data_IF_884256701861
#
_entry.id   IF_884256701861
#
_cell.length_a   1.000
_cell.length_b   1.000
_cell.length_c   1.000
_cell.angle_alpha   90.00
_cell.angle_beta   90.00
_cell.angle_gamma   90.00
#
_symmetry.space_group_name_H-M   'P 1'
#
loop_
_entity.id
_entity.type
_entity.pdbx_description
1 polymer ?
#
# COMPACT_ATOMS: atom_id res chain seq x y z
N UNK A 1 3.71 -16.76 12.51
CA UNK A 1 4.97 -17.01 11.77
C UNK A 1 5.14 -14.91 11.43
N UNK A 2 6.25 -14.59 11.32
CA UNK A 2 6.59 -13.10 11.13
C UNK A 2 6.47 -13.18 9.60
N UNK A 3 6.14 -12.01 9.09
CA UNK A 3 6.54 -11.50 7.83
C UNK A 3 8.03 -11.58 7.66
N UNK A 4 8.45 -11.91 6.54
CA UNK A 4 10.06 -11.34 6.43
C UNK A 4 9.89 -9.95 5.84
N UNK A 5 9.28 -9.40 5.50
CA UNK A 5 9.14 -8.06 4.37
C UNK A 5 9.08 -7.28 5.60
N UNK A 6 9.53 -5.95 5.11
CA UNK A 6 9.45 -4.25 5.49
C UNK A 6 8.45 -3.91 4.44
N UNK A 7 7.19 -3.48 5.47
CA UNK A 7 6.07 -2.77 4.85
C UNK A 7 5.71 -1.25 5.32
N UNK A 8 5.29 -0.72 4.40
CA UNK A 8 4.59 0.74 4.36
C UNK A 8 3.82 0.82 6.18
N UNK A 9 3.18 -0.16 6.02
CA UNK A 9 2.35 -0.33 7.99
C UNK A 9 3.50 -0.22 9.21
N UNK A 10 5.20 -0.99 8.41
CA UNK A 10 6.02 -0.63 9.59
C UNK A 10 6.41 0.64 9.35
N UNK A 11 6.22 1.66 8.62
CA UNK A 11 6.69 2.68 8.97
C UNK A 11 5.64 3.96 9.67
N UNK A 12 4.53 3.53 9.32
CA UNK A 12 3.15 4.35 10.10
C UNK A 12 3.86 4.08 11.17
N UNK A 13 3.93 2.78 11.80
CA UNK A 13 3.55 2.39 13.14
C UNK A 13 5.11 3.13 13.82
N UNK A 14 6.27 2.89 12.90
CA UNK A 14 7.89 3.40 13.76
C UNK A 14 7.15 4.85 14.04
N UNK A 15 6.23 6.09 13.03
CA UNK A 15 6.38 7.08 13.22
C UNK A 15 5.63 7.45 14.48
N UNK A 16 4.32 6.41 14.76
CA UNK A 16 3.97 6.79 15.94
C UNK A 16 4.69 6.22 17.83
N UNK A 17 5.24 4.89 17.23
CA UNK A 17 5.85 4.75 18.36
C UNK A 17 7.19 3.75 17.88
N UNK A 18 8.35 4.37 18.01
CA UNK A 18 9.58 3.20 17.57
C UNK A 18 9.81 1.84 17.86
N UNK A 19 9.12 1.61 19.12
CA UNK A 19 9.61 0.49 19.59
C UNK A 19 8.10 -0.69 18.91
N UNK A 20 6.75 0.14 18.58
CA UNK A 20 5.71 -0.81 17.66
C UNK A 20 6.02 -1.65 17.03
N UNK A 21 6.86 -1.40 15.67
CA UNK A 21 7.10 -2.46 14.84
C UNK A 21 7.99 -3.63 15.45
N UNK A 22 8.93 -3.05 16.37
CA UNK A 22 9.53 -4.40 17.20
C UNK A 22 8.69 -5.27 18.04
N UNK A 23 7.82 -4.70 18.46
CA UNK A 23 6.84 -5.88 19.46
C UNK A 23 5.94 -6.07 18.35
N UNK A 24 5.67 -5.48 17.49
CA UNK A 24 4.48 -6.27 16.68
C UNK A 24 4.69 -7.47 15.81
N UNK A 25 6.78 -7.76 15.68
CA UNK A 25 7.37 -8.66 15.16
C UNK A 25 7.89 -9.90 16.14
N UNK A 26 7.95 -9.21 17.07
CA UNK A 26 9.14 -10.00 18.23
C UNK A 26 8.14 -10.14 19.93
N UNK A 27 7.21 -9.45 20.13
CA UNK A 27 6.53 -9.30 20.93
C UNK A 27 5.58 -10.63 21.21
N UNK A 28 5.27 -11.27 22.46
CA UNK A 28 4.70 -12.50 23.17
C UNK A 28 2.75 -12.49 22.26
N UNK A 29 2.71 -12.96 21.24
CA UNK A 29 1.05 -12.74 20.92
C UNK A 29 0.33 -12.99 21.96
N UNK A 30 0.41 -13.56 22.98
CA UNK A 30 -0.56 -14.10 23.64
C UNK A 30 -1.00 -12.62 24.61
N UNK A 31 0.16 -12.21 24.66
CA UNK A 31 0.04 -10.65 25.13
C UNK A 31 -0.99 -9.24 24.46
N UNK A 32 -0.87 -9.75 23.13
CA UNK A 32 -1.71 -9.08 22.61
C UNK A 32 -3.14 -8.96 22.78
N UNK A 33 -3.45 -7.60 23.06
CA UNK A 33 -5.01 -7.45 22.99
C UNK A 33 -5.86 -7.71 22.16
N UNK A 34 -6.86 -8.17 22.32
CA UNK A 34 -7.68 -8.62 21.27
C UNK A 34 -8.33 -7.33 20.33
N UNK A 35 -8.73 -7.23 19.56
CA UNK A 35 -9.40 -6.14 18.58
C UNK A 35 -11.12 -5.93 19.72
N UNK A 36 -11.55 -5.01 19.82
CA UNK A 36 -12.92 -4.47 20.46
C UNK A 36 -13.83 -4.69 18.73
N UNK A 37 -14.51 -4.92 19.17
CA UNK A 37 -15.85 -5.17 17.63
C UNK A 37 -15.85 -3.55 17.36
N UNK A 38 -15.72 -2.48 17.59
CA UNK A 38 -15.27 -1.18 17.68
C UNK A 38 -14.29 -0.82 16.71
N UNK A 39 -13.19 -1.10 17.11
CA UNK A 39 -12.08 -1.79 15.86
C UNK A 39 -12.32 -2.72 15.05
N UNK A 40 -12.81 -3.51 14.86
CA UNK A 40 -12.94 -4.56 14.18
C UNK A 40 -14.11 -4.05 13.09
N UNK A 41 -15.16 -2.90 13.34
CA UNK A 41 -15.92 -2.03 12.33
C UNK A 41 -15.34 -1.12 11.61
N UNK A 42 -14.44 -0.41 12.51
CA UNK A 42 -14.05 0.68 11.64
C UNK A 42 -12.76 0.14 10.93
N UNK A 43 -12.31 -1.01 10.68
CA UNK A 43 -11.77 -1.52 9.79
C UNK A 43 -12.53 -2.29 8.63
N UNK A 44 -13.22 -2.70 8.58
CA UNK A 44 -14.66 -2.89 7.64
C UNK A 44 -15.18 -1.73 7.41
N UNK A 45 -15.42 -0.58 8.07
CA UNK A 45 -16.17 0.88 7.21
C UNK A 45 -14.94 1.41 6.38
N UNK A 46 -13.46 1.47 6.79
CA UNK A 46 -12.75 1.74 6.35
C UNK A 46 -12.49 0.92 4.78
N UNK A 47 -12.72 -0.72 4.76
CA UNK A 47 -12.51 -1.00 3.29
C UNK A 47 -13.59 -0.73 2.12
N UNK A 48 -14.71 -0.40 3.02
CA UNK A 48 -16.36 -0.43 2.28
C UNK A 48 -16.11 1.04 1.71
N UNK A 49 -15.43 1.71 2.18
CA UNK A 49 -15.10 3.77 1.80
C UNK A 49 -14.25 3.94 0.87
N UNK A 50 -12.92 3.02 0.88
CA UNK A 50 -12.17 2.77 -0.10
C UNK A 50 -12.62 2.31 -0.99
N UNK A 51 -13.64 1.36 -1.56
CA UNK A 51 -14.23 0.98 -2.41
C UNK A 51 -14.71 2.14 -3.00
N UNK A 52 -15.78 2.38 -2.57
CA UNK A 52 -16.69 3.49 -2.73
C UNK A 52 -16.42 4.66 -3.60
N UNK A 53 -14.78 5.54 -2.83
CA UNK A 53 -14.14 5.90 -3.54
C UNK A 53 -13.46 6.12 -5.03
N UNK A 54 -12.48 4.45 -4.82
CA UNK A 54 -11.77 4.16 -5.90
C UNK A 54 -12.93 4.47 -7.11
N UNK A 55 -14.08 3.97 -6.96
CA UNK A 55 -15.12 3.51 -8.17
C UNK A 55 -16.01 4.98 -8.34
N UNK A 56 -15.82 5.83 -7.62
CA UNK A 56 -16.77 7.07 -7.61
C UNK A 56 -15.93 8.16 -8.27
N UNK A 57 -14.60 8.37 -8.35
CA UNK A 57 -13.08 8.66 -8.95
C UNK A 57 -12.75 8.40 -9.97
N UNK A 58 -12.53 7.19 -10.11
CA UNK A 58 -11.74 6.65 -11.16
C UNK A 58 -12.93 6.09 -12.19
N UNK A 59 -13.84 5.71 -12.20
CA UNK A 59 -14.90 4.70 -13.10
C UNK A 59 -14.90 3.68 -13.59
N UNK A 60 -13.31 3.24 -13.51
CA UNK A 60 -12.81 2.43 -13.54
C UNK A 60 -11.64 1.88 -13.58
N UNK A 61 -10.71 0.28 -13.33
CA UNK A 61 -9.18 0.19 -12.56
C UNK A 61 -9.06 -1.25 -12.94
N UNK A 62 -8.12 -1.90 -12.60
CA UNK A 62 -7.60 -3.00 -13.09
C UNK A 62 -7.18 -3.50 -11.50
N UNK A 63 -7.72 -4.51 -11.18
CA UNK A 63 -7.47 -4.87 -9.44
C UNK A 63 -6.35 -6.26 -9.52
N UNK A 64 -5.77 -6.00 -8.35
CA UNK A 64 -4.84 -7.02 -8.01
C UNK A 64 -5.86 -7.71 -7.21
N UNK A 65 -6.09 -8.49 -7.10
CA UNK A 65 -6.91 -9.81 -6.11
C UNK A 65 -6.21 -10.43 -5.75
N UNK A 66 -5.19 -10.91 -5.84
CA UNK A 66 -4.13 -12.39 -4.95
C UNK A 66 -3.49 -11.44 -3.76
N UNK A 67 -3.74 -12.22 -2.80
CA UNK A 67 -2.73 -12.38 -1.02
C UNK A 67 -1.32 -12.36 -1.39
N UNK A 68 -0.71 -13.85 -2.03
CA UNK A 68 0.17 -14.06 -2.30
C UNK A 68 1.42 -12.50 -2.69
N UNK A 69 2.27 -12.09 -2.40
CA UNK A 69 3.27 -11.04 -2.83
C UNK A 69 3.63 -11.58 -3.95
N UNK A 70 4.32 -12.51 -3.95
CA UNK A 70 5.33 -12.54 -5.65
C UNK A 70 4.26 -12.78 -6.56
N UNK A 71 3.03 -13.18 -6.51
CA UNK A 71 1.71 -13.37 -7.79
C UNK A 71 1.32 -11.77 -7.20
N UNK A 72 1.26 -11.35 -6.78
CA UNK A 72 0.49 -9.84 -6.86
C UNK A 72 1.41 -8.71 -7.46
N UNK A 73 2.96 -9.07 -7.05
CA UNK A 73 3.85 -7.80 -7.42
C UNK A 73 3.82 -8.80 -9.28
N UNK A 74 4.36 -9.94 -9.40
CA UNK A 74 3.73 -10.11 -11.20
C UNK A 74 2.73 -9.60 -12.03
N UNK A 75 1.26 -9.44 -10.94
CA UNK A 75 0.21 -8.83 -11.78
C UNK A 75 0.32 -7.43 -11.84
N UNK A 76 1.16 -6.78 -10.74
CA UNK A 76 1.33 -5.22 -10.59
C UNK A 76 1.99 -5.08 -12.07
N UNK A 77 3.33 -5.67 -11.64
CA UNK A 77 4.49 -4.97 -12.82
C UNK A 77 3.92 -5.50 -14.89
N UNK A 78 3.47 -5.92 -14.92
CA UNK A 78 2.10 -6.53 -15.89
C UNK A 78 1.11 -5.61 -16.39
N UNK A 79 0.25 -5.06 -15.50
CA UNK A 79 -0.28 -3.78 -15.56
C UNK A 79 0.65 -2.79 -15.62
N UNK A 80 1.32 -2.19 -14.60
CA UNK A 80 2.23 -0.95 -14.66
C UNK A 80 3.00 -0.97 -16.42
N UNK A 81 3.29 -2.20 -17.05
CA UNK A 81 4.10 -2.38 -18.24
C UNK A 81 3.15 -2.13 -19.51
N UNK A 82 1.59 -2.35 -19.24
CA UNK A 82 0.52 -2.32 -20.21
C UNK A 82 -0.06 -0.69 -20.02
N UNK A 83 0.41 -0.26 -19.39
CA UNK A 83 0.56 1.43 -19.13
C UNK A 83 -1.34 1.78 -18.77
N UNK A 84 -1.69 0.76 -17.70
CA UNK A 84 -3.20 0.94 -17.47
C UNK A 84 -3.18 1.84 -16.53
N UNK A 85 -4.50 3.01 -16.65
CA UNK A 85 -4.67 4.01 -16.06
C UNK A 85 -4.73 3.55 -14.49
N UNK A 86 -5.19 3.00 -13.86
CA UNK A 86 -5.36 3.01 -12.61
C UNK A 86 -5.34 1.24 -12.33
N UNK A 87 -4.43 1.36 -11.10
CA UNK A 87 -4.18 -0.38 -10.96
C UNK A 87 -4.81 0.12 -9.19
N UNK A 88 -5.88 -0.27 -8.63
CA UNK A 88 -6.18 -0.86 -6.87
C UNK A 88 -5.36 -2.40 -6.80
N UNK A 89 -5.30 -1.80 -5.38
CA UNK A 89 -5.04 -3.03 -4.05
C UNK A 89 -3.00 -2.94 -5.09
N UNK A 90 -2.75 -2.76 -5.99
CA UNK A 90 -1.59 -3.20 -6.49
C UNK A 90 -0.50 -3.58 -5.05
N UNK A 91 0.53 -4.42 -5.57
CA UNK A 91 1.71 -4.96 -4.81
C UNK A 91 3.04 -4.22 -5.56
N UNK A 92 3.91 -3.88 -4.59
CA UNK A 92 4.95 -3.35 -5.11
C UNK A 92 6.07 -4.23 -4.13
N UNK A 93 7.36 -4.41 -4.87
CA UNK A 93 8.05 -5.57 -4.05
C UNK A 93 9.43 -5.07 -4.47
N UNK A 94 10.40 -4.63 -3.41
CA UNK A 94 11.72 -4.70 -4.10
C UNK A 94 12.74 -5.08 -2.84
N UNK A 95 13.46 -6.20 -3.00
CA UNK A 95 14.12 -7.14 -2.21
C UNK A 95 13.04 -7.66 -0.65
N UNK A 96 13.82 -7.09 0.29
CA UNK A 96 12.58 -7.61 1.49
C UNK A 96 11.57 -6.44 1.52
N UNK A 97 11.31 -5.20 1.11
CA UNK A 97 10.31 -4.36 0.91
C UNK A 97 9.54 -4.73 0.24
N UNK A 98 7.96 -4.39 0.36
CA UNK A 98 6.65 -4.46 0.63
C UNK A 98 5.67 -3.67 0.25
N UNK A 99 5.05 -3.05 -0.35
CA UNK A 99 4.33 -2.08 -0.07
C UNK A 99 2.81 -2.50 -0.88
N UNK A 100 1.89 -2.33 -0.29
CA UNK A 100 0.26 -2.30 -0.79
C UNK A 100 -0.13 -1.05 -1.33
N UNK A 101 -0.04 -0.02 -2.08
CA UNK A 101 -0.83 1.24 -2.06
C UNK A 101 -2.14 1.13 -2.24
N UNK A 102 -3.07 1.51 -1.86
CA UNK A 102 -4.42 1.51 -2.34
C UNK A 102 -4.53 1.47 -3.70
N UNK A 103 -4.22 2.52 -4.35
CA UNK A 103 -3.91 3.20 -5.85
C UNK A 103 -2.69 3.22 -6.55
N UNK A 104 -2.07 2.80 -7.45
CA UNK A 104 -0.89 2.83 -8.18
C UNK A 104 -1.94 4.07 -9.49
N UNK A 105 -2.05 5.50 -9.82
CA UNK A 105 -2.49 6.46 -10.56
C UNK A 105 -1.19 6.71 -11.97
N UNK A 106 -1.59 6.29 -13.16
CA UNK A 106 -0.63 6.80 -14.38
C UNK A 106 -0.57 8.32 -14.77
N UNK A 107 0.37 8.32 -15.16
CA UNK A 107 1.07 10.31 -15.02
C UNK A 107 1.67 10.24 -16.15
N UNK A 108 1.76 11.04 -17.01
CA UNK A 108 2.51 11.14 -18.49
C UNK A 108 4.31 11.73 -17.74
N UNK A 109 5.07 10.51 -18.41
CA UNK A 109 6.69 11.80 -18.40
C UNK A 109 7.31 10.12 -18.27
N UNK A 110 8.79 10.26 -18.63
CA UNK A 110 9.59 9.20 -19.30
C UNK A 110 9.96 8.25 -17.79
N UNK A 111 9.73 7.21 -18.28
CA UNK A 111 10.28 5.86 -17.22
C UNK A 111 11.04 4.56 -17.82
N UNK A 112 11.45 3.47 -16.78
CA UNK A 112 11.61 2.25 -17.52
C UNK A 112 10.25 1.72 -18.08
N UNK A 113 9.31 1.77 -17.85
CA UNK A 113 7.94 1.53 -18.50
C UNK A 113 7.37 2.06 -19.58
N UNK A 114 8.36 3.33 -20.25
CA UNK A 114 7.77 4.10 -21.30
C UNK A 114 7.97 5.68 -21.00
N UNK A 115 6.68 6.10 -22.06
CA UNK A 115 6.35 7.66 -21.73
C UNK A 115 5.72 7.86 -20.74
N UNK A 116 5.39 7.14 -19.63
CA UNK A 116 4.64 6.77 -18.45
C UNK A 116 5.22 6.22 -17.16
N UNK A 117 4.92 6.81 -16.04
CA UNK A 117 4.95 6.22 -14.56
C UNK A 117 4.36 6.42 -13.40
N UNK A 118 4.25 5.59 -12.72
CA UNK A 118 2.97 6.12 -11.64
C UNK A 118 3.29 6.69 -10.31
N UNK A 119 2.41 6.66 -9.56
CA UNK A 119 2.42 7.35 -8.38
C UNK A 119 1.32 6.72 -7.45
N UNK A 120 2.14 6.66 -5.92
CA UNK A 120 1.01 6.04 -4.91
C UNK A 120 -0.38 7.25 -4.85
N UNK A 121 -1.52 6.59 -4.69
CA UNK A 121 -2.64 7.58 -3.73
C UNK A 121 -2.70 6.59 -3.17
N UNK A 122 -3.32 7.06 -1.70
CA UNK A 122 -4.05 6.32 -0.49
C UNK A 122 -5.09 7.04 -0.13
N UNK A 123 -6.20 6.21 0.02
CA UNK A 123 -7.05 6.47 0.09
C UNK A 123 -7.90 6.27 2.34
N UNK A 124 -8.13 7.70 2.46
CA UNK A 124 -8.15 7.63 4.28
C UNK A 124 -9.22 8.51 4.31
N UNK A 125 -10.24 7.84 5.34
CA UNK A 125 -11.25 8.39 6.10
C UNK A 125 -10.82 9.82 6.99
N UNK A 126 -9.36 10.47 7.22
CA UNK A 126 -9.03 11.14 7.97
C UNK A 126 -9.57 12.67 7.32
N UNK A 127 -9.51 13.60 8.40
CA UNK A 127 -9.61 14.80 7.50
C UNK A 127 -8.64 15.75 7.76
N UNK A 128 -7.33 15.28 8.23
CA UNK A 128 -6.24 16.10 8.30
C UNK A 128 -5.07 14.39 8.16
N UNK A 129 -4.56 15.32 7.26
CA UNK A 129 -2.87 14.19 6.63
C UNK A 129 -2.32 14.41 8.03
N UNK A 130 -1.61 12.91 8.50
CA UNK A 130 -0.44 13.00 9.90
C UNK A 130 0.61 12.73 8.95
N UNK A 131 1.87 12.40 9.64
CA UNK A 131 3.04 12.33 9.70
C UNK A 131 3.46 10.98 8.96
N UNK A 132 2.12 10.02 10.20
CA UNK A 132 2.92 9.25 9.54
C UNK A 132 2.20 8.08 7.99
N UNK A 133 0.80 8.59 7.82
CA UNK A 133 0.43 8.87 6.62
C UNK A 133 1.41 9.15 5.50
N UNK A 134 2.07 10.25 5.52
CA UNK A 134 3.47 10.99 4.47
C UNK A 134 4.62 9.70 4.69
N UNK A 135 4.77 9.63 5.95
CA UNK A 135 5.72 8.20 6.06
C UNK A 135 5.51 6.90 4.97
N UNK A 136 4.10 6.41 5.44
CA UNK A 136 3.54 5.47 4.24
C UNK A 136 3.50 5.63 2.94
N UNK A 137 3.06 6.96 2.80
CA UNK A 137 2.77 7.33 1.16
C UNK A 137 4.28 7.11 0.64
N UNK A 138 5.42 7.69 0.96
CA UNK A 138 7.33 8.01 0.96
C UNK A 138 7.48 6.60 0.81
N UNK A 139 7.10 5.77 1.80
CA UNK A 139 7.60 3.88 1.32
C UNK A 139 7.49 3.63 0.32
N UNK A 140 6.13 3.82 -0.08
CA UNK A 140 5.35 3.37 -1.43
C UNK A 140 5.96 3.89 -2.77
N UNK A 141 6.27 5.68 -2.88
CA UNK A 141 6.87 6.04 -3.79
C UNK A 141 8.26 5.73 -3.80
N UNK A 142 9.71 5.47 -3.05
CA UNK A 142 10.49 5.11 -2.71
C UNK A 142 10.90 2.99 -3.62
N UNK A 143 10.28 2.13 -3.70
CA UNK A 143 9.11 1.39 -3.99
C UNK A 143 9.42 1.57 -5.59
N UNK A 144 8.35 2.51 -5.72
CA UNK A 144 8.17 2.75 -7.52
C UNK A 144 9.43 3.58 -7.88
N UNK A 145 10.24 4.16 -7.41
CA UNK A 145 11.26 4.88 -8.07
C UNK A 145 12.08 3.57 -8.35
N UNK A 146 12.35 2.93 -7.56
CA UNK A 146 13.10 2.05 -7.74
C UNK A 146 12.97 1.21 -9.11
N UNK A 147 11.89 0.49 -9.17
CA UNK A 147 11.20 -0.16 -9.80
C UNK A 147 10.82 0.87 -11.30
N UNK A 148 10.60 2.11 -11.17
CA UNK A 148 10.45 2.79 -12.79
C UNK A 148 12.27 3.79 -13.27
N UNK A 149 12.65 4.10 -12.40
CA UNK A 149 14.52 3.84 -12.70
C UNK A 149 13.86 5.64 -12.34
N UNK A 150 13.35 6.56 -12.16
CA UNK A 150 13.40 7.67 -11.59
C UNK A 150 14.04 8.60 -10.17
#
# INVERSE_FOLDING_TARGET
MHSPYLTGHDFYRFYQCPHWPYWERFGDPNLRRPLTEAEEQRLADGLTHEQAIVTKIYGGFDEVKTKDVDEAFAQTLELMKRGVPVIYQACLKSGDWVGRPDILERRPGKSLLGDWYYVPVDVKRAHELKKEHMAQLTFYAVLLERLQGM
#
